data_IF_065303623748
#
_entry.id   IF_065303623748
#
_cell.length_a   1.000
_cell.length_b   1.000
_cell.length_c   1.000
_cell.angle_alpha   90.00
_cell.angle_beta   90.00
_cell.angle_gamma   90.00
#
_symmetry.space_group_name_H-M   'P 1'
#
loop_
_entity.id
_entity.type
_entity.pdbx_description
1 polymer ?
#
# COMPACT_ATOMS: atom_id res chain seq x y z
N UNK A 1 -5.18 -19.79 -11.01
CA UNK A 1 -5.38 -19.65 -9.38
C UNK A 1 -6.19 -18.68 -9.13
N UNK A 2 -7.11 -19.35 -8.11
CA UNK A 2 -8.09 -18.20 -7.23
C UNK A 2 -7.61 -17.66 -6.43
N UNK A 3 -8.19 -16.57 -6.00
CA UNK A 3 -8.07 -15.90 -4.84
C UNK A 3 -8.19 -16.50 -3.47
N UNK A 4 -7.39 -17.28 -2.54
CA UNK A 4 -7.90 -17.72 -1.38
C UNK A 4 -8.17 -17.04 -0.14
N UNK A 5 -7.31 -15.89 0.17
CA UNK A 5 -8.00 -14.89 0.90
C UNK A 5 -7.59 -13.37 0.37
N UNK A 6 -8.20 -12.21 1.09
CA UNK A 6 -8.39 -11.35 1.09
C UNK A 6 -8.18 -10.23 2.68
N UNK A 7 -7.46 -9.59 2.83
CA UNK A 7 -6.87 -8.73 4.00
C UNK A 7 -6.92 -7.28 3.47
N UNK A 8 -7.93 -6.56 4.43
CA UNK A 8 -8.49 -4.81 3.98
C UNK A 8 -8.20 -4.08 4.96
N UNK A 9 -8.01 -3.04 5.24
CA UNK A 9 -7.43 -1.89 6.15
C UNK A 9 -8.21 -0.55 5.67
N UNK A 10 -8.10 0.58 6.53
CA UNK A 10 -8.05 2.20 6.60
C UNK A 10 -7.24 2.74 7.01
N UNK A 11 -6.73 3.48 5.61
CA UNK A 11 -5.68 4.56 6.28
C UNK A 11 -6.37 5.50 6.35
N UNK A 12 -6.76 6.53 7.45
CA UNK A 12 -7.56 7.55 7.88
C UNK A 12 -6.37 8.34 7.88
N UNK A 13 -6.15 9.97 7.41
CA UNK A 13 -5.77 11.15 8.07
C UNK A 13 -6.34 12.59 7.66
N UNK A 14 -5.87 13.09 8.64
CA UNK A 14 -6.92 14.74 8.12
C UNK A 14 -5.61 15.59 8.39
N UNK A 15 -4.23 15.10 8.79
CA UNK A 15 -2.79 15.56 9.09
C UNK A 15 -1.91 15.58 7.95
N UNK A 16 -2.25 16.23 6.98
CA UNK A 16 -1.03 16.20 5.69
C UNK A 16 -0.37 14.69 4.91
N UNK A 17 -1.47 13.62 6.06
CA UNK A 17 -1.46 12.05 5.28
C UNK A 17 -0.42 11.09 5.97
N UNK A 18 -0.41 10.22 5.60
CA UNK A 18 0.55 9.17 6.61
C UNK A 18 0.49 7.84 5.86
N UNK A 19 0.99 6.64 6.61
CA UNK A 19 1.32 5.45 5.86
C UNK A 19 0.24 4.42 6.52
N UNK A 20 0.33 3.26 6.31
CA UNK A 20 0.29 2.17 6.74
C UNK A 20 1.04 0.92 6.29
N UNK A 21 1.84 0.01 7.08
CA UNK A 21 2.27 -1.03 6.39
C UNK A 21 1.64 -1.92 6.73
N UNK A 22 1.23 -3.15 6.28
CA UNK A 22 0.50 -4.36 6.31
C UNK A 22 1.51 -5.53 5.64
N UNK A 23 2.26 -6.44 6.91
CA UNK A 23 2.94 -7.21 7.03
C UNK A 23 2.66 -9.40 6.08
N UNK A 24 3.07 -9.79 5.59
CA UNK A 24 2.51 -11.10 5.28
C UNK A 24 3.53 -12.25 4.89
N UNK A 25 3.42 -13.43 5.14
CA UNK A 25 4.13 -14.01 4.87
C UNK A 25 4.53 -14.31 3.54
N UNK A 26 6.05 -14.52 3.29
CA UNK A 26 6.25 -14.47 1.67
C UNK A 26 5.57 -15.50 1.31
N UNK A 27 4.60 -14.78 -0.02
CA UNK A 27 3.86 -15.81 -1.18
C UNK A 27 3.42 -14.67 -2.04
N UNK A 28 3.08 -15.17 -3.18
CA UNK A 28 2.28 -14.56 -4.02
C UNK A 28 1.03 -13.93 -3.78
N UNK A 29 1.10 -12.37 -4.09
CA UNK A 29 0.24 -11.49 -3.28
C UNK A 29 0.35 -10.44 -4.22
N UNK A 30 -0.56 -9.69 -3.84
CA UNK A 30 -1.07 -8.21 -4.82
C UNK A 30 -1.64 -7.29 -3.41
N UNK A 31 -0.74 -6.36 -3.50
CA UNK A 31 -1.20 -5.39 -2.94
C UNK A 31 -1.72 -3.90 -3.58
N UNK A 32 -2.94 -3.67 -3.28
CA UNK A 32 -3.72 -2.60 -3.95
C UNK A 32 -3.89 -1.56 -3.44
N UNK A 33 -4.03 -0.25 -3.36
CA UNK A 33 -5.15 0.92 -2.84
C UNK A 33 -5.61 1.73 -3.38
N UNK A 34 -7.05 2.32 -3.18
CA UNK A 34 -7.86 3.29 -3.58
C UNK A 34 -7.81 4.18 -3.13
N UNK A 35 -8.06 5.90 -2.93
CA UNK A 35 -9.03 6.86 -2.46
C UNK A 35 -9.85 6.04 -2.12
N UNK A 36 -10.54 6.26 -0.44
CA UNK A 36 -11.46 6.17 -0.41
C UNK A 36 -12.75 7.11 -0.49
N UNK A 37 -12.33 7.96 0.92
CA UNK A 37 -13.00 9.70 0.83
C UNK A 37 -12.46 10.28 1.11
N UNK A 38 -12.74 11.86 0.35
CA UNK A 38 -11.69 12.95 0.84
C UNK A 38 -12.82 13.77 1.12
N UNK A 39 -12.39 14.92 1.80
CA UNK A 39 -12.55 16.27 2.25
C UNK A 39 -11.67 17.34 2.00
N UNK A 40 -12.33 18.81 1.64
CA UNK A 40 -11.66 19.51 1.83
C UNK A 40 -11.31 20.27 0.30
N UNK A 41 -10.52 21.36 0.16
CA UNK A 41 -10.23 21.99 -1.81
C UNK A 41 -8.78 21.46 -1.82
N UNK A 42 -8.11 20.87 -2.21
CA UNK A 42 -6.94 20.08 -3.04
C UNK A 42 -6.95 19.01 -3.25
N UNK A 43 -5.75 18.62 -3.64
CA UNK A 43 -5.17 17.09 -3.88
C UNK A 43 -5.20 16.37 -2.88
N UNK A 44 -6.14 15.25 -2.99
CA UNK A 44 -5.52 14.08 -2.53
C UNK A 44 -5.13 12.62 -2.77
N UNK A 45 -4.36 12.14 -2.72
CA UNK A 45 -4.04 11.46 -3.37
C UNK A 45 -3.45 9.78 -2.50
N UNK A 46 -3.41 8.90 -3.18
CA UNK A 46 -3.27 7.49 -2.30
C UNK A 46 -2.68 6.58 -3.48
N UNK A 47 -1.71 6.07 -2.48
CA UNK A 47 -0.87 5.30 -3.67
C UNK A 47 0.15 3.55 -2.55
N UNK A 48 0.91 3.08 -3.28
CA UNK A 48 2.03 2.36 -2.54
C UNK A 48 3.39 3.32 -2.34
N UNK A 49 3.75 3.66 -1.01
CA UNK A 49 5.17 3.87 -1.15
C UNK A 49 6.27 3.38 -0.69
N UNK A 50 6.32 2.07 -0.87
CA UNK A 50 6.98 0.68 -0.96
C UNK A 50 6.82 -0.52 -0.70
N UNK A 51 7.19 -1.29 -0.81
CA UNK A 51 7.09 -2.98 -0.51
C UNK A 51 8.66 -3.46 -0.32
N UNK A 52 8.23 -4.55 0.34
CA UNK A 52 9.13 -5.77 0.50
C UNK A 52 8.81 -6.76 0.18
N UNK A 53 10.20 -7.63 -0.62
CA UNK A 53 10.13 -9.28 -1.08
C UNK A 53 11.10 -9.80 -0.48
N UNK A 54 10.63 -11.05 -0.85
CA UNK A 54 11.59 -12.05 -0.08
C UNK A 54 11.96 -13.37 -1.18
N UNK A 55 12.36 -13.35 -2.13
CA UNK A 55 12.53 -14.23 -3.07
C UNK A 55 12.88 -15.83 -2.48
N UNK A 56 13.97 -15.79 -1.67
CA UNK A 56 14.96 -17.08 -1.07
C UNK A 56 14.73 -16.40 0.16
N UNK A 57 13.51 -17.77 1.15
CA UNK A 57 12.56 -17.79 2.38
C UNK A 57 13.55 -17.99 3.18
N UNK A 58 15.25 -17.97 3.56
CA UNK A 58 16.14 -17.93 4.18
C UNK A 58 16.63 -16.50 4.07
N UNK A 59 16.50 -16.03 2.65
CA UNK A 59 17.26 -14.74 2.29
C UNK A 59 16.81 -13.49 3.24
N UNK A 60 17.85 -12.58 2.85
CA UNK A 60 17.25 -11.19 2.94
C UNK A 60 15.78 -10.64 2.21
N UNK A 61 15.55 -9.53 3.01
CA UNK A 61 14.42 -8.75 2.21
C UNK A 61 15.25 -7.73 1.09
N UNK A 62 14.56 -7.94 -0.25
CA UNK A 62 14.54 -6.99 -1.22
C UNK A 62 13.63 -5.97 -1.03
N UNK A 63 13.71 -4.15 -0.75
CA UNK A 63 13.18 -3.37 0.06
C UNK A 63 13.12 -2.51 -1.53
N UNK A 64 12.19 -2.20 -1.97
CA UNK A 64 11.52 -1.34 -2.84
C UNK A 64 11.01 -0.20 -2.47
N UNK A 65 11.47 1.57 -2.48
CA UNK A 65 11.04 2.46 -2.01
C UNK A 65 10.85 3.78 -3.06
N UNK A 66 9.62 4.05 -3.24
CA UNK A 66 9.22 4.68 -4.55
C UNK A 66 9.55 6.65 -4.05
N UNK A 67 10.03 6.94 -3.46
CA UNK A 67 10.64 8.15 -2.46
C UNK A 67 9.11 9.40 -1.85
N UNK A 68 9.50 10.14 -1.63
CA UNK A 68 8.09 10.93 -1.09
C UNK A 68 7.39 11.62 -2.08
N UNK A 69 7.57 12.13 -3.22
CA UNK A 69 7.04 11.82 -4.38
C UNK A 69 5.79 11.44 -4.57
N UNK A 70 4.30 11.83 -4.53
CA UNK A 70 3.53 10.60 -4.54
C UNK A 70 3.06 10.45 -5.91
N UNK A 71 3.50 11.65 -6.84
CA UNK A 71 3.42 11.05 -8.49
C UNK A 71 3.91 9.85 -9.09
N UNK A 72 4.67 9.40 -8.20
CA UNK A 72 5.73 8.00 -8.31
C UNK A 72 5.12 6.51 -7.61
N UNK A 73 4.03 7.10 -7.10
CA UNK A 73 3.27 5.95 -6.21
C UNK A 73 2.59 5.44 -7.37
N UNK A 74 2.68 3.84 -7.62
CA UNK A 74 2.07 2.51 -7.84
C UNK A 74 0.54 2.69 -7.73
N UNK A 75 -0.03 2.65 -7.69
CA UNK A 75 -1.84 2.29 -6.93
C UNK A 75 -1.90 0.47 -6.57
N UNK A 76 -0.93 -0.48 -7.51
CA UNK A 76 -1.07 -1.60 -7.23
C UNK A 76 0.64 -2.05 -7.27
N UNK A 77 1.07 -3.36 -6.40
CA UNK A 77 2.22 -4.35 -6.83
C UNK A 77 1.59 -5.71 -7.05
N UNK A 78 2.38 -6.58 -7.62
CA UNK A 78 1.82 -8.01 -7.52
C UNK A 78 3.38 -8.88 -7.58
N UNK A 79 3.82 -9.29 -6.62
CA UNK A 79 5.11 -10.22 -6.90
C UNK A 79 4.68 -11.25 -6.30
N UNK A 80 5.42 -12.58 -6.77
CA UNK A 80 5.32 -14.25 -6.48
C UNK A 80 5.91 -13.77 -5.04
N UNK A 81 6.89 -13.09 -4.24
CA UNK A 81 7.22 -13.19 -2.78
C UNK A 81 7.47 -12.11 -2.21
N UNK A 82 6.36 -11.51 -2.07
CA UNK A 82 5.71 -10.43 -1.41
C UNK A 82 5.87 -10.74 -0.29
N UNK A 83 6.20 -9.43 1.01
CA UNK A 83 6.38 -10.03 2.47
C UNK A 83 5.92 -8.97 2.87
N UNK A 84 5.76 -7.41 2.56
CA UNK A 84 5.15 -6.49 3.11
C UNK A 84 4.46 -5.79 2.31
N UNK A 85 3.85 -4.52 2.16
CA UNK A 85 3.35 -3.12 1.31
C UNK A 85 3.07 -2.02 2.02
N UNK A 86 3.45 -1.25 1.87
CA UNK A 86 3.48 -0.11 3.07
C UNK A 86 2.48 1.11 2.02
N UNK A 87 1.33 0.59 2.09
CA UNK A 87 0.79 2.22 1.62
C UNK A 87 0.48 3.31 2.15
N UNK A 88 -0.25 4.36 1.79
CA UNK A 88 -0.05 5.73 1.77
C UNK A 88 -1.46 6.61 1.38
N UNK A 89 -1.40 7.76 1.84
CA UNK A 89 -2.20 8.80 1.56
C UNK A 89 -1.58 9.76 1.97
N UNK A 90 -1.67 10.79 0.99
CA UNK A 90 -0.69 12.34 0.76
C UNK A 90 -1.85 13.53 0.46
N UNK A 91 -2.22 14.23 1.39
CA UNK A 91 -3.03 14.83 1.33
C UNK A 91 -2.45 16.67 2.00
N UNK A 92 -2.66 17.53 0.97
CA UNK A 92 -2.62 19.08 1.43
C UNK A 92 -3.47 19.53 2.79
N UNK A 93 -2.50 20.87 2.35
CA UNK A 93 -3.46 21.74 4.16
C UNK A 93 -4.60 21.27 4.56
N UNK A 94 -5.11 20.90 5.20
CA UNK A 94 -7.02 21.72 5.52
C UNK A 94 -7.26 20.71 5.31
N UNK A 95 -6.80 19.10 4.31
CA UNK A 95 -7.40 18.12 3.95
C UNK A 95 -7.49 16.85 4.81
N UNK A 96 -8.54 15.92 4.80
CA UNK A 96 -8.82 14.81 5.36
C UNK A 96 -9.20 13.67 4.44
N UNK A 97 -8.68 12.42 4.78
CA UNK A 97 -9.40 11.72 3.39
C UNK A 97 -9.03 10.15 4.20
N UNK A 98 -9.51 8.86 3.46
CA UNK A 98 -9.36 7.74 3.60
C UNK A 98 -8.78 6.94 2.51
N UNK A 99 -7.90 5.84 2.77
CA UNK A 99 -7.18 5.21 1.54
C UNK A 99 -7.86 3.88 1.90
N UNK A 100 -8.42 2.82 0.99
CA UNK A 100 -8.76 1.42 1.04
C UNK A 100 -7.70 0.76 0.51
N UNK A 101 -6.92 -0.36 1.78
CA UNK A 101 -5.80 -0.75 1.22
C UNK A 101 -5.73 -2.15 1.34
N UNK A 102 -5.75 -2.50 0.56
CA UNK A 102 -6.07 -4.66 0.03
C UNK A 102 -4.75 -5.53 -0.41
N UNK A 103 -4.80 -6.56 0.34
CA UNK A 103 -3.82 -7.59 0.11
C UNK A 103 -4.63 -8.28 -0.70
N UNK A 104 -4.30 -9.04 -1.93
CA UNK A 104 -4.67 -10.13 -2.30
C UNK A 104 -3.73 -11.45 -2.10
N UNK A 105 -4.45 -12.75 -1.44
CA UNK A 105 -3.52 -13.76 -1.90
C UNK A 105 -3.68 -15.01 -2.83
N UNK A 106 -3.38 -15.75 -3.17
CA UNK A 106 -3.37 -16.99 -3.79
C UNK A 106 -2.78 -17.87 -3.38
N UNK A 107 -3.67 -19.06 -3.73
CA UNK A 107 -3.13 -20.58 -3.12
C UNK A 107 -3.40 -21.66 -4.17
#
# INVERSE_FOLDING_TARGET
MPIAHMNWNILWSSAGGGTLEMNIGAQKAAGQVSLGQADGAGLCNSGIRGFRTRPDPAGPENVTDFGNNFYDWPNTVLDQSLTSVTFALALGSGQEGTAVCNIFRWS
#
